data_IF_615255935349
#
_entry.id   IF_615255935349
#
_cell.length_a   1.000
_cell.length_b   1.000
_cell.length_c   1.000
_cell.angle_alpha   90.00
_cell.angle_beta   90.00
_cell.angle_gamma   90.00
#
_symmetry.space_group_name_H-M   'P 1'
#
loop_
_entity.id
_entity.type
_entity.pdbx_description
1 polymer ?
#
# COMPACT_ATOMS: atom_id res chain seq x y z
N UNK A 1 -17.94 2.30 4.29
CA UNK A 1 -18.98 1.64 3.78
C UNK A 1 -18.96 0.27 4.35
N UNK A 2 -17.82 -1.00 4.32
CA UNK A 2 -18.62 -2.30 5.36
C UNK A 2 -18.27 -1.65 7.24
N UNK A 3 -17.93 -0.41 7.19
CA UNK A 3 -17.40 -0.47 8.97
C UNK A 3 -18.42 1.32 8.78
N UNK A 4 -19.94 1.71 8.23
CA UNK A 4 -20.49 2.92 8.29
C UNK A 4 -19.57 4.11 7.75
N UNK A 5 -18.94 3.96 7.38
CA UNK A 5 -17.97 5.37 6.77
C UNK A 5 -18.48 6.27 5.42
N UNK A 6 -18.53 7.06 5.38
CA UNK A 6 -18.75 7.54 3.98
C UNK A 6 -18.86 8.90 3.78
N UNK A 7 -18.79 9.54 2.82
CA UNK A 7 -18.68 11.12 2.21
C UNK A 7 -19.03 12.20 3.10
N UNK A 8 -19.77 11.84 4.19
CA UNK A 8 -20.94 12.94 5.16
C UNK A 8 -19.69 12.14 6.33
N UNK A 9 -19.67 11.11 6.79
CA UNK A 9 -18.67 10.90 8.07
C UNK A 9 -17.18 9.72 7.77
N UNK A 10 -16.29 10.63 7.51
CA UNK A 10 -15.49 10.61 7.12
C UNK A 10 -14.63 9.35 7.93
N UNK A 11 -13.56 8.65 7.33
CA UNK A 11 -12.55 7.48 8.28
C UNK A 11 -11.87 8.16 9.37
N UNK A 12 -11.87 7.46 10.48
CA UNK A 12 -11.07 8.01 11.52
C UNK A 12 -9.61 7.51 12.08
N UNK A 13 -9.46 6.06 11.01
CA UNK A 13 -7.86 5.64 10.75
C UNK A 13 -7.73 5.46 9.43
N UNK A 14 -6.76 5.38 9.24
CA UNK A 14 -6.32 5.24 7.81
C UNK A 14 -6.77 3.25 7.46
N UNK A 15 -7.25 3.60 6.39
CA UNK A 15 -7.18 2.16 5.77
C UNK A 15 -5.77 1.66 4.45
N UNK A 16 -5.31 1.00 4.88
CA UNK A 16 -4.43 0.62 4.28
C UNK A 16 -4.90 -1.18 2.93
N UNK A 17 -4.17 -0.72 1.68
CA UNK A 17 -3.99 -2.38 1.20
C UNK A 17 -3.30 -2.26 0.19
N UNK A 18 -2.74 -3.70 -0.14
CA UNK A 18 -1.22 -3.88 -1.25
C UNK A 18 -2.44 -4.53 -2.70
N UNK A 19 -1.46 -4.16 -3.33
CA UNK A 19 -2.08 -5.28 -4.41
C UNK A 19 -0.30 -5.44 -5.65
N UNK A 20 -0.44 -6.18 -5.99
CA UNK A 20 0.24 -6.70 -7.17
C UNK A 20 -0.03 -6.64 -8.80
N UNK A 21 0.32 -6.24 -9.75
CA UNK A 21 -0.14 -6.08 -10.75
C UNK A 21 0.37 -7.12 -11.56
N UNK A 22 0.60 -8.03 -12.74
CA UNK A 22 1.18 -8.87 -13.41
C UNK A 22 0.96 -9.50 -14.68
N UNK A 23 1.72 -9.44 -15.57
CA UNK A 23 1.30 -10.04 -17.01
C UNK A 23 1.74 -11.65 -16.96
N UNK A 24 2.27 -11.74 -16.12
CA UNK A 24 2.86 -12.79 -15.93
C UNK A 24 4.34 -13.62 -16.00
N UNK A 25 4.76 -12.15 -16.74
CA UNK A 25 6.30 -12.20 -16.67
C UNK A 25 7.05 -10.86 -15.80
N UNK A 26 5.96 -9.59 -16.02
CA UNK A 26 6.55 -8.77 -15.61
C UNK A 26 5.86 -8.12 -14.31
N UNK A 27 6.32 -7.88 -13.25
CA UNK A 27 5.24 -7.46 -11.85
C UNK A 27 6.44 -5.84 -11.22
N UNK A 28 4.64 -5.19 -11.30
CA UNK A 28 4.66 -3.82 -10.64
C UNK A 28 3.83 -4.39 -8.87
N UNK A 29 4.04 -3.42 -8.16
CA UNK A 29 4.22 -3.63 -6.82
C UNK A 29 3.71 -2.24 -6.19
N UNK A 30 2.01 -1.72 -5.50
CA UNK A 30 1.68 -0.97 -5.20
C UNK A 30 0.92 -0.81 -3.45
N UNK A 31 0.94 0.02 -3.56
CA UNK A 31 0.50 0.29 -1.58
C UNK A 31 -0.59 1.44 -1.17
N UNK A 32 -2.05 1.69 -1.34
CA UNK A 32 -2.76 2.49 -0.99
C UNK A 32 -3.41 2.26 0.36
N UNK A 33 -3.08 4.03 0.57
CA UNK A 33 -3.61 4.15 2.09
C UNK A 33 -4.56 5.27 1.75
N UNK A 34 -6.08 4.79 2.23
CA UNK A 34 -6.96 5.64 2.12
C UNK A 34 -7.12 6.30 3.15
N UNK A 35 -7.12 7.69 3.15
CA UNK A 35 -6.83 8.84 4.50
C UNK A 35 -8.68 9.80 4.58
N UNK A 36 -8.94 9.62 3.49
CA UNK A 36 -10.48 10.27 3.47
C UNK A 36 -11.89 9.94 2.09
N UNK A 37 -12.71 10.01 2.43
CA UNK A 37 -13.69 9.37 1.59
C UNK A 37 -15.10 10.55 1.23
N UNK A 38 -14.35 11.64 1.82
CA UNK A 38 -14.59 13.13 2.11
C UNK A 38 -14.37 13.87 0.36
N UNK A 39 -14.87 13.10 -0.54
CA UNK A 39 -14.05 13.51 -2.16
C UNK A 39 -15.90 14.52 -2.76
N UNK A 40 -16.92 14.67 -2.29
CA UNK A 40 -17.42 15.53 -2.46
C UNK A 40 -17.35 16.56 -2.73
N UNK A 41 -17.89 17.54 -3.18
CA UNK A 41 -17.77 19.03 -3.57
C UNK A 41 -17.90 19.92 -1.67
N UNK A 42 -19.33 19.49 -1.47
CA UNK A 42 -19.43 20.32 0.10
C UNK A 42 -18.51 19.57 1.41
N UNK A 43 -18.03 18.29 0.70
CA UNK A 43 -17.04 17.33 1.91
C UNK A 43 -15.95 17.99 1.76
N UNK A 44 -15.01 18.30 0.77
CA UNK A 44 -14.15 18.63 0.24
C UNK A 44 -13.17 19.79 0.58
N UNK A 45 -14.17 20.71 1.00
CA UNK A 45 -14.32 22.08 1.24
C UNK A 45 -13.02 22.32 2.37
N UNK A 46 -12.90 21.97 2.84
CA UNK A 46 -12.54 22.21 4.34
C UNK A 46 -11.50 21.16 4.71
N UNK A 47 -11.20 19.68 3.95
CA UNK A 47 -10.76 18.57 4.13
C UNK A 47 -9.21 18.99 3.21
N UNK A 48 -7.85 19.07 4.18
CA UNK A 48 -7.08 18.67 4.24
C UNK A 48 -6.56 17.59 3.69
N UNK A 49 -6.92 16.60 4.20
CA UNK A 49 -6.40 14.95 4.03
C UNK A 49 -6.51 14.91 2.54
N UNK A 50 -5.23 13.94 2.45
CA UNK A 50 -5.17 13.74 0.74
C UNK A 50 -4.65 11.85 1.07
N UNK A 51 -5.80 11.13 0.03
CA UNK A 51 -5.47 9.17 -0.20
C UNK A 51 -3.76 9.29 -0.80
N UNK A 52 -3.12 8.38 -0.50
CA UNK A 52 -1.88 8.03 -1.02
C UNK A 52 -2.03 6.74 -1.33
N UNK A 53 -0.60 6.50 -2.96
CA UNK A 53 -0.53 5.68 -3.36
C UNK A 53 0.87 5.42 -3.56
N UNK A 54 1.47 4.65 -3.13
CA UNK A 54 2.68 4.18 -3.67
C UNK A 54 3.21 2.92 -4.76
N UNK A 55 4.10 2.95 -5.82
CA UNK A 55 4.08 2.19 -7.06
C UNK A 55 5.78 2.46 -7.00
N UNK A 56 5.88 1.01 -7.83
CA UNK A 56 6.85 1.08 -8.11
C UNK A 56 7.18 0.85 -9.74
N UNK A 57 7.92 1.05 -10.44
CA UNK A 57 8.50 0.57 -12.05
C UNK A 57 7.95 -0.92 -11.94
N UNK A 58 7.24 -0.96 -13.62
CA UNK A 58 7.40 -2.86 -13.48
C UNK A 58 8.74 -3.33 -13.83
N UNK A 59 9.26 -4.60 -13.33
CA UNK A 59 10.18 -4.89 -13.44
C UNK A 59 9.82 -6.81 -13.52
N UNK A 60 10.69 -7.51 -14.57
CA UNK A 60 10.99 -8.56 -14.92
C UNK A 60 11.32 -9.52 -13.75
N UNK A 61 10.54 -10.01 -13.74
CA UNK A 61 10.41 -11.67 -12.90
C UNK A 61 11.68 -12.67 -13.23
N UNK A 62 11.53 -13.16 -14.62
CA UNK A 62 12.97 -13.36 -15.68
C UNK A 62 13.03 -12.93 -16.66
N UNK A 63 13.90 -13.33 -17.54
CA UNK A 63 14.40 -12.90 -18.98
C UNK A 63 13.59 -13.65 -20.47
N UNK A 64 13.81 -14.82 -19.82
CA UNK A 64 13.78 -16.08 -20.63
C UNK A 64 13.22 -17.34 -20.20
N UNK A 65 12.38 -18.67 -20.80
CA UNK A 65 12.30 -19.31 -20.55
C UNK A 65 12.94 -20.46 -21.70
N UNK A 66 13.57 -21.49 -21.15
CA UNK A 66 14.80 -21.91 -22.63
C UNK A 66 14.06 -23.67 -21.81
N UNK A 67 13.76 -24.32 -22.91
CA UNK A 67 13.55 -26.03 -22.61
C UNK A 67 13.24 -25.67 -21.33
N UNK A 68 13.81 -26.22 -20.25
CA UNK A 68 12.91 -26.76 -18.87
C UNK A 68 14.01 -25.64 -18.18
N UNK A 69 14.39 -24.58 -18.09
CA UNK A 69 14.93 -23.83 -17.03
C UNK A 69 14.67 -22.52 -17.48
N UNK A 70 14.87 -21.42 -16.44
CA UNK A 70 14.74 -20.12 -16.76
C UNK A 70 15.89 -19.81 -16.60
N UNK A 71 16.10 -18.09 -17.34
CA UNK A 71 17.16 -17.56 -17.09
C UNK A 71 16.97 -16.09 -16.52
N UNK A 72 17.73 -15.39 -16.55
CA UNK A 72 17.84 -14.11 -15.50
C UNK A 72 16.86 -14.23 -14.44
N UNK A 73 16.72 -15.28 -13.71
CA UNK A 73 15.61 -15.29 -12.69
C UNK A 73 15.66 -13.97 -11.49
N UNK A 74 15.25 -13.04 -11.65
CA UNK A 74 15.10 -11.40 -10.63
C UNK A 74 14.47 -12.07 -9.37
N UNK A 75 15.34 -12.47 -8.15
CA UNK A 75 15.16 -12.61 -6.91
C UNK A 75 14.49 -11.34 -5.94
N UNK A 76 14.87 -10.81 -6.57
CA UNK A 76 14.53 -8.93 -5.77
C UNK A 76 12.63 -9.06 -6.28
N UNK A 77 12.18 -9.45 -7.16
CA UNK A 77 11.35 -9.35 -7.75
C UNK A 77 10.07 -10.78 -6.70
N UNK A 78 10.76 -11.26 -6.28
CA UNK A 78 10.16 -12.76 -5.61
C UNK A 78 9.92 -11.89 -4.18
N UNK A 79 11.55 -11.58 -3.81
CA UNK A 79 11.70 -11.36 -2.20
C UNK A 79 10.06 -10.25 -1.80
N UNK A 80 10.20 -9.20 -2.98
CA UNK A 80 9.30 -8.05 -3.02
C UNK A 80 7.98 -8.37 -2.79
N UNK A 81 7.25 -10.06 -3.42
CA UNK A 81 6.45 -10.39 -3.25
C UNK A 81 5.96 -11.18 -1.83
N UNK A 82 6.97 -11.73 -1.32
CA UNK A 82 7.45 -12.21 -0.05
C UNK A 82 6.96 -11.74 1.09
N UNK A 83 8.05 -10.11 1.11
CA UNK A 83 7.57 -9.31 2.12
C UNK A 83 5.97 -8.71 1.87
N UNK A 84 5.34 -8.31 1.05
CA UNK A 84 3.95 -8.05 0.71
C UNK A 84 3.50 -9.35 1.82
N UNK A 85 3.50 -10.66 1.23
CA UNK A 85 2.38 -11.71 1.98
C UNK A 85 3.13 -11.46 3.16
N UNK A 86 3.91 -11.24 3.76
CA UNK A 86 4.50 -11.21 5.14
C UNK A 86 4.24 -10.22 6.04
N UNK A 87 3.42 -9.39 5.59
CA UNK A 87 3.29 -8.30 6.44
C UNK A 87 1.66 -8.67 7.29
N UNK A 88 1.95 -8.13 8.63
CA UNK A 88 1.11 -8.74 9.44
C UNK A 88 0.36 -7.37 10.21
N UNK A 89 -1.21 -7.53 10.95
CA UNK A 89 -1.64 -6.38 11.63
C UNK A 89 -0.58 -6.65 12.66
N UNK A 90 -0.67 -5.12 13.39
CA UNK A 90 0.05 -5.08 14.46
C UNK A 90 -0.72 -5.43 15.63
N UNK A 91 0.18 -7.07 16.32
CA UNK A 91 -0.56 -7.00 17.43
C UNK A 91 -0.34 -6.36 18.88
N UNK A 92 -1.46 -5.88 19.92
CA UNK A 92 -1.50 -5.69 21.15
C UNK A 92 -2.01 -4.22 20.84
N UNK A 93 -2.54 -3.20 20.04
CA UNK A 93 -3.04 -1.49 20.78
C UNK A 93 -4.35 -1.80 21.38
N UNK A 94 -4.87 -1.90 22.49
CA UNK A 94 -5.96 -1.70 23.05
C UNK A 94 -6.48 -0.33 22.98
N UNK A 95 -7.87 -1.23 22.53
CA UNK A 95 -9.08 0.54 21.64
C UNK A 95 -8.82 1.60 22.44
N UNK A 96 -7.87 1.74 23.50
CA UNK A 96 -7.92 3.06 24.12
C UNK A 96 -7.13 3.98 24.62
N UNK A 97 -5.74 3.80 23.73
CA UNK A 97 -4.77 4.41 23.85
C UNK A 97 -5.19 5.27 22.45
N UNK A 98 -5.44 6.61 22.84
CA UNK A 98 -5.87 8.05 22.52
C UNK A 98 -4.80 8.01 21.40
N UNK A 99 -5.14 8.68 20.45
CA UNK A 99 -4.22 9.07 18.93
C UNK A 99 -3.78 10.48 19.91
N UNK A 100 -2.12 10.59 19.67
CA UNK A 100 -1.68 11.60 19.33
C UNK A 100 -0.19 11.50 18.91
N UNK A 101 0.26 9.98 18.74
CA UNK A 101 1.62 9.41 18.32
C UNK A 101 1.08 9.15 16.74
N UNK A 102 -0.16 8.85 15.92
CA UNK A 102 -0.23 9.00 14.86
C UNK A 102 0.30 10.66 14.21
N UNK A 103 -0.02 11.64 14.29
CA UNK A 103 0.31 12.76 14.19
C UNK A 103 2.61 12.84 13.69
N UNK A 104 3.33 11.76 14.55
CA UNK A 104 4.87 12.06 14.34
C UNK A 104 5.35 10.66 13.45
N UNK A 105 4.44 9.79 13.04
CA UNK A 105 4.77 8.84 12.30
C UNK A 105 4.52 8.94 10.97
N UNK A 106 5.16 10.46 10.49
CA UNK A 106 4.77 11.06 9.05
C UNK A 106 4.86 10.40 8.06
N UNK A 107 3.88 10.06 7.18
CA UNK A 107 3.86 9.43 5.66
C UNK A 107 5.50 8.58 5.49
N UNK A 108 5.69 7.48 6.46
CA UNK A 108 7.05 6.47 6.17
C UNK A 108 6.52 5.84 4.64
N UNK A 109 6.89 6.05 3.67
CA UNK A 109 7.35 5.64 2.39
C UNK A 109 7.62 3.89 3.58
N UNK A 110 5.95 2.67 2.96
CA UNK A 110 6.34 1.17 3.30
C UNK A 110 7.89 1.48 3.56
N UNK A 111 8.68 0.90 4.39
CA UNK A 111 9.83 0.48 4.72
C UNK A 111 10.59 -0.90 3.45
N UNK A 112 9.72 -1.34 2.92
CA UNK A 112 9.56 -2.22 1.64
C UNK A 112 9.71 -1.81 0.50
N UNK A 113 8.99 -0.54 0.11
CA UNK A 113 9.05 0.23 -1.02
C UNK A 113 10.24 0.91 -1.52
N UNK A 114 11.25 0.41 -2.58
CA UNK A 114 12.01 1.49 -3.01
C UNK A 114 11.97 3.18 -2.67
N UNK A 115 12.61 4.21 -2.31
CA UNK A 115 12.91 5.54 -1.95
C UNK A 115 12.69 5.62 -3.48
N UNK A 116 11.63 6.75 -3.88
CA UNK A 116 11.94 7.45 -5.46
C UNK A 116 12.86 8.50 -5.02
N UNK A 117 13.73 8.55 -6.11
CA UNK A 117 14.57 9.66 -5.61
C UNK A 117 13.81 10.72 -6.74
#
# INVERSE_FOLDING_TARGET
MYQGFWSGADVTRPFVSQAVITDGQYFSFFCYQLNTLALTVQADRENARRNVCWGTPSQPLYEAVEGSGVKGFNDEVLLQLVRFLLNRPEEGRSPGCIAEEACDSGLREPSFLPKQR
#
